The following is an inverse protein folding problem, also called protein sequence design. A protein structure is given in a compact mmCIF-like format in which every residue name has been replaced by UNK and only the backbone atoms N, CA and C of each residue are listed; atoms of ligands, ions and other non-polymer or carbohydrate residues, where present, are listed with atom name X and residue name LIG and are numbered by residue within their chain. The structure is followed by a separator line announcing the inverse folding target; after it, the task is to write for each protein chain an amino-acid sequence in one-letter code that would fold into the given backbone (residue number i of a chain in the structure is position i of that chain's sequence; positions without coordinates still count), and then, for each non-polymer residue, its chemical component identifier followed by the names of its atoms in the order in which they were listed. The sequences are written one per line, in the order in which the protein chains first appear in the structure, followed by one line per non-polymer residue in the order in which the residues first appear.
data_IF_951438146501
#
_entry.id   IF_951438146501
#
_cell.length_a   1.000
_cell.length_b   1.000
_cell.length_c   1.000
_cell.angle_alpha   90.00
_cell.angle_beta   90.00
_cell.angle_gamma   90.00
#
_symmetry.space_group_name_H-M   'P 1'
#
loop_
_entity.id
_entity.type
_entity.pdbx_description
1 polymer ?
#
# COMPACT_ATOMS: atom_id res chain seq x y z
N UNK A 1 10.02 10.35 12.64
CA UNK A 1 10.70 9.35 12.27
C UNK A 1 11.48 8.83 10.66
N UNK A 2 10.65 9.42 9.60
CA UNK A 2 10.98 9.50 8.46
C UNK A 2 12.06 10.22 8.00
N UNK A 3 12.32 11.67 8.34
CA UNK A 3 12.34 12.70 8.05
C UNK A 3 13.71 12.89 7.43
N UNK A 4 14.97 11.68 7.53
CA UNK A 4 15.70 11.90 6.94
C UNK A 4 15.99 10.67 6.05
N UNK A 5 14.32 10.05 5.86
CA UNK A 5 14.44 8.95 4.39
C UNK A 5 14.57 9.85 3.19
N UNK A 6 15.90 8.98 2.45
CA UNK A 6 15.86 9.24 1.14
C UNK A 6 15.26 8.80 -0.13
N UNK A 7 14.53 9.89 -0.56
CA UNK A 7 13.19 9.75 -1.82
C UNK A 7 14.13 9.50 -3.14
N UNK A 8 15.31 10.00 -3.00
CA UNK A 8 16.24 10.06 -4.55
C UNK A 8 16.07 8.88 -5.52
N UNK A 9 16.48 7.49 -4.57
CA UNK A 9 16.20 6.13 -5.73
C UNK A 9 15.12 6.02 -6.17
N UNK A 10 13.88 6.14 -5.21
CA UNK A 10 12.42 5.91 -6.13
C UNK A 10 11.82 7.26 -6.74
N UNK A 11 12.43 8.11 -7.30
CA UNK A 11 12.24 9.18 -7.98
C UNK A 11 12.56 8.63 -9.20
N UNK A 12 14.12 8.06 -9.44
CA UNK A 12 14.88 6.82 -10.75
C UNK A 12 13.70 5.53 -10.86
N UNK A 13 13.27 5.32 -10.13
CA UNK A 13 12.38 3.92 -10.40
C UNK A 13 10.98 4.11 -11.07
N UNK A 14 10.92 4.03 -12.57
CA UNK A 14 9.97 5.00 -13.00
C UNK A 14 8.84 4.44 -13.22
N UNK A 15 7.51 4.12 -13.28
CA UNK A 15 6.18 3.11 -13.67
C UNK A 15 6.42 2.95 -15.22
N UNK A 16 5.85 2.07 -15.56
CA UNK A 16 5.42 1.88 -17.02
C UNK A 16 5.03 3.27 -17.90
N UNK A 17 5.34 3.57 -18.59
CA UNK A 17 4.59 4.69 -19.33
C UNK A 17 2.75 4.58 -19.50
N UNK A 18 2.57 5.71 -20.06
CA UNK A 18 0.57 4.77 -20.09
C UNK A 18 0.12 4.72 -21.11
N UNK A 19 1.37 4.92 -22.17
CA UNK A 19 1.13 4.43 -23.37
C UNK A 19 1.69 3.10 -23.46
N UNK A 20 2.54 2.60 -22.78
CA UNK A 20 3.30 1.34 -22.87
C UNK A 20 2.45 -0.34 -23.02
N UNK A 21 3.43 -0.95 -23.82
CA UNK A 21 3.04 -2.22 -23.57
C UNK A 21 2.61 -2.92 -22.36
N UNK A 22 3.57 -2.79 -21.65
CA UNK A 22 3.36 -2.74 -19.89
C UNK A 22 1.87 -2.69 -19.34
N UNK A 23 2.09 -1.41 -19.53
CA UNK A 23 0.50 -0.79 -19.35
C UNK A 23 -0.95 -1.27 -19.37
N UNK A 24 -0.77 -1.26 -20.59
CA UNK A 24 -2.24 -2.27 -21.29
C UNK A 24 -1.94 -3.94 -20.83
N UNK A 25 -0.77 -4.09 -20.54
CA UNK A 25 -0.85 -5.61 -20.07
C UNK A 25 -1.33 -5.78 -18.50
N UNK A 26 -0.86 -5.02 -17.65
CA UNK A 26 -1.64 -4.52 -16.27
C UNK A 26 -3.10 -4.53 -16.09
N UNK A 27 -3.15 -3.42 -16.92
CA UNK A 27 -5.27 -3.49 -17.56
C UNK A 27 -5.71 -4.90 -17.54
N UNK A 28 -5.03 -5.42 -18.33
CA UNK A 28 -5.89 -6.33 -18.85
C UNK A 28 -5.49 -7.34 -17.88
N UNK A 29 -4.89 -7.70 -16.96
CA UNK A 29 -4.74 -8.50 -15.94
C UNK A 29 -5.63 -8.51 -14.77
N UNK A 30 -5.66 -6.92 -14.07
CA UNK A 30 -6.49 -6.40 -13.56
C UNK A 30 -8.19 -6.28 -14.00
N UNK A 31 -8.82 -6.50 -15.45
CA UNK A 31 -9.97 -6.99 -15.26
C UNK A 31 -10.16 -8.69 -15.07
N UNK A 32 -8.81 -9.32 -15.42
CA UNK A 32 -9.34 -10.90 -14.53
C UNK A 32 -9.61 -10.97 -13.16
N UNK A 33 -8.94 -10.13 -12.15
CA UNK A 33 -9.17 -10.12 -10.90
C UNK A 33 -10.49 -9.52 -10.43
N UNK A 34 -11.83 -10.64 -10.23
CA UNK A 34 -13.34 -10.41 -9.75
C UNK A 34 -12.95 -9.52 -8.46
N UNK A 35 -14.11 -8.52 -8.76
CA UNK A 35 -14.31 -7.06 -8.15
C UNK A 35 -15.53 -7.45 -6.66
N UNK A 36 -14.37 -8.18 -5.72
CA UNK A 36 -15.35 -8.22 -4.35
C UNK A 36 -15.22 -7.37 -3.41
N UNK A 37 -16.08 -6.66 -3.31
CA UNK A 37 -16.63 -5.33 -2.48
C UNK A 37 -16.43 -5.45 -0.96
N UNK A 38 -16.69 -6.87 -0.73
CA UNK A 38 -16.31 -7.28 0.88
C UNK A 38 -15.26 -7.33 1.10
N UNK A 39 -14.37 -7.90 0.17
CA UNK A 39 -12.76 -7.99 0.72
C UNK A 39 -12.15 -6.33 0.99
N UNK A 40 -12.49 -5.52 -0.38
CA UNK A 40 -11.85 -4.27 -0.17
C UNK A 40 -12.37 -3.38 0.96
N UNK A 41 -13.61 -3.25 1.68
CA UNK A 41 -13.90 -3.00 2.18
C UNK A 41 -13.31 -3.48 3.63
N UNK A 42 -13.04 -4.57 3.63
CA UNK A 42 -12.14 -5.31 5.11
C UNK A 42 -11.14 -5.05 4.75
N UNK A 43 -10.36 -4.18 4.23
CA UNK A 43 -8.79 -3.94 4.30
C UNK A 43 -8.75 -2.61 3.66
N UNK A 44 -9.84 -1.84 3.51
CA UNK A 44 -9.62 -0.05 3.06
C UNK A 44 -9.31 0.32 4.10
N UNK A 45 -9.83 0.25 5.49
CA UNK A 45 -8.80 1.22 6.82
C UNK A 45 -7.55 0.39 7.16
N UNK A 46 -6.75 1.24 7.09
CA UNK A 46 -5.36 0.42 7.86
C UNK A 46 -5.51 -0.09 9.27
N UNK A 47 -5.63 1.18 9.67
CA UNK A 47 -5.50 0.90 11.19
C UNK A 47 -6.61 0.07 11.88
N UNK A 48 -8.03 -0.41 11.32
CA UNK A 48 -8.74 -1.21 11.33
C UNK A 48 -8.08 -2.88 10.89
N UNK A 49 -7.97 -3.06 10.02
CA UNK A 49 -6.90 -3.82 9.59
C UNK A 49 -6.53 -4.62 10.41
N UNK A 50 -5.46 -4.25 11.03
CA UNK A 50 -4.25 -4.34 11.93
C UNK A 50 -5.02 -4.95 13.15
N UNK A 51 -5.70 -3.57 13.98
CA UNK A 51 -6.66 -3.64 14.91
C UNK A 51 -7.20 -5.06 15.35
N UNK A 52 -8.05 -5.36 14.18
CA UNK A 52 -8.59 -6.50 13.74
C UNK A 52 -7.49 -8.16 14.21
N UNK A 53 -6.61 -7.80 13.28
CA UNK A 53 -5.91 -8.85 13.35
C UNK A 53 -5.22 -9.09 14.60
N UNK A 54 -4.41 -8.04 15.19
CA UNK A 54 -4.30 -8.16 16.56
C UNK A 54 -5.16 -9.04 17.53
N UNK A 55 -6.55 -8.46 17.65
CA UNK A 55 -7.60 -9.12 18.27
C UNK A 55 -7.36 -10.26 18.23
N UNK A 56 -7.81 -11.41 16.65
CA UNK A 56 -8.36 -12.55 16.68
C UNK A 56 -7.03 -13.45 16.83
N UNK A 57 -5.52 -12.57 16.96
CA UNK A 57 -4.40 -13.70 17.37
C UNK A 57 -3.86 -13.12 18.73
N UNK A 58 -5.23 -12.81 19.75
CA UNK A 58 -4.89 -12.56 21.08
C UNK A 58 -3.48 -11.87 21.49
N UNK A 59 -3.15 -10.83 20.66
CA UNK A 59 -1.52 -10.31 21.16
C UNK A 59 -2.04 -8.81 22.27
N UNK A 60 -0.96 -9.51 22.94
CA UNK A 60 -1.03 -8.86 24.35
C UNK A 60 -0.06 -7.26 24.37
N UNK A 61 -0.43 -6.13 24.55
CA UNK A 61 -0.24 -5.35 24.41
C UNK A 61 0.15 -4.57 22.96
N UNK A 62 -0.75 -4.49 22.11
CA UNK A 62 -1.15 -4.13 20.98
C UNK A 62 -1.24 -2.73 21.09
N UNK A 63 -0.56 -2.01 20.55
CA UNK A 63 -0.73 -0.38 20.88
C UNK A 63 -1.37 0.37 19.13
N UNK A 64 -2.50 0.82 19.20
CA UNK A 64 -2.97 1.10 17.82
C UNK A 64 -2.75 2.45 17.34
N UNK A 65 -1.29 2.67 18.39
CA UNK A 65 -0.79 4.49 17.64
C UNK A 65 0.42 4.24 16.93
N UNK A 66 0.99 2.93 17.06
CA UNK A 66 2.04 2.46 16.42
C UNK A 66 1.39 2.67 14.80
N UNK A 67 0.37 2.03 14.38
CA UNK A 67 0.16 1.81 13.08
C UNK A 67 -0.32 3.55 12.54
N UNK A 68 -0.96 4.19 13.62
CA UNK A 68 -1.66 5.83 13.28
C UNK A 68 -0.26 6.50 13.06
N UNK A 69 0.69 6.56 13.42
CA UNK A 69 2.32 7.16 13.86
C UNK A 69 2.79 7.17 12.41
N UNK A 70 2.86 5.54 12.13
CA UNK A 70 3.77 5.60 10.79
C UNK A 70 2.76 5.60 9.24
N UNK A 71 1.56 6.15 9.68
CA UNK A 71 0.88 6.34 8.33
C UNK A 71 1.04 7.69 7.88
N UNK A 72 0.45 8.46 9.63
CA UNK A 72 0.86 9.75 9.24
C UNK A 72 2.68 10.11 9.30
N UNK A 73 3.55 9.48 9.16
CA UNK A 73 5.03 10.15 9.31
C UNK A 73 4.89 10.09 7.46
N UNK A 74 4.72 8.65 6.75
CA UNK A 74 4.82 7.81 5.72
C UNK A 74 4.44 9.12 4.42
N UNK A 75 3.36 10.02 4.98
CA UNK A 75 1.75 10.27 4.14
C UNK A 75 2.62 11.00 2.90
N UNK A 76 3.80 12.08 3.77
CA UNK A 76 4.58 13.34 3.07
C UNK A 76 5.43 12.73 1.96
N UNK A 77 6.40 11.44 2.55
CA UNK A 77 7.12 10.87 1.31
C UNK A 77 5.98 10.15 0.33
N UNK A 78 4.90 9.77 0.19
CA UNK A 78 4.06 8.69 -0.27
C UNK A 78 3.82 9.91 -1.60
N UNK A 79 3.17 11.14 -0.94
CA UNK A 79 2.47 12.25 -1.45
C UNK A 79 3.77 12.75 -1.96
N UNK A 80 4.56 13.27 -2.33
CA UNK A 80 6.03 13.66 -2.61
C UNK A 80 6.14 12.81 -4.06
N UNK A 81 6.19 11.73 -4.04
CA UNK A 81 6.84 10.01 -5.10
C UNK A 81 5.51 10.25 -6.23
N UNK A 82 3.68 10.16 -5.66
CA UNK A 82 2.67 10.54 -6.62
C UNK A 82 2.98 11.44 -7.28
N UNK A 83 2.98 12.36 -7.13
CA UNK A 83 3.27 13.92 -7.92
C UNK A 83 3.91 13.57 -8.40
N UNK A 84 5.72 13.40 -8.52
CA UNK A 84 6.78 13.66 -9.22
C UNK A 84 6.27 12.59 -10.17
N UNK A 85 6.15 10.75 -9.81
CA UNK A 85 5.69 10.49 -11.13
C UNK A 85 4.30 10.61 -12.12
N UNK A 86 3.26 11.14 -11.41
CA UNK A 86 2.24 11.97 -12.00
C UNK A 86 1.35 11.02 -12.77
N UNK A 87 1.22 9.30 -12.23
CA UNK A 87 0.96 8.27 -13.09
C UNK A 87 -0.74 8.38 -12.99
N UNK A 88 -1.41 8.46 -14.06
CA UNK A 88 -3.20 8.21 -14.01
C UNK A 88 -3.30 7.11 -13.61
N UNK A 89 -4.62 6.74 -12.62
CA UNK A 89 -5.01 5.86 -12.45
C UNK A 89 -5.53 4.81 -13.25
N UNK A 90 -5.88 3.64 -13.32
CA UNK A 90 -6.57 2.68 -14.17
C UNK A 90 -7.45 3.30 -14.85
N UNK A 91 -9.01 3.65 -14.22
CA UNK A 91 -9.88 4.17 -14.72
C UNK A 91 -9.76 5.76 -15.17
N UNK A 92 -8.54 6.15 -15.24
CA UNK A 92 -8.14 7.43 -15.54
C UNK A 92 -7.43 6.93 -17.04
N UNK A 93 -7.22 5.79 -17.89
CA UNK A 93 -6.85 5.04 -18.59
C UNK A 93 -7.82 4.74 -19.48
N UNK A 94 -8.55 3.90 -19.04
CA UNK A 94 -10.07 3.12 -19.51
C UNK A 94 -10.98 3.50 -18.47
N UNK A 95 -11.91 4.40 -18.95
CA UNK A 95 -13.23 5.21 -18.75
C UNK A 95 -14.05 4.14 -18.43
N UNK A 96 -14.03 2.97 -19.21
CA UNK A 96 -14.99 2.04 -19.05
C UNK A 96 -15.01 1.23 -18.38
N UNK A 97 -13.81 1.04 -17.10
CA UNK A 97 -13.17 -0.21 -15.96
C UNK A 97 -13.90 -0.35 -14.87
N UNK A 98 -14.84 -1.34 -14.69
CA UNK A 98 -16.02 -0.90 -13.42
C UNK A 98 -14.47 -0.87 -12.45
N UNK A 99 -14.74 -0.39 -11.05
CA UNK A 99 -14.03 0.04 -9.98
C UNK A 99 -14.72 0.13 -9.12
N UNK A 100 -14.35 -0.06 -7.63
CA UNK A 100 -14.92 0.27 -6.58
C UNK A 100 -14.06 1.80 -5.58
N UNK A 101 -14.93 2.63 -6.36
CA UNK A 101 -14.26 4.41 -6.11
C UNK A 101 -14.08 4.64 -4.52
N UNK A 102 -13.30 5.14 -4.12
CA UNK A 102 -12.75 5.37 -2.38
C UNK A 102 -12.48 6.64 -2.61
N UNK A 103 -12.40 7.69 -1.75
CA UNK A 103 -11.83 8.68 -1.10
C UNK A 103 -10.15 8.51 -1.75
N UNK A 104 -9.85 7.66 -1.26
CA UNK A 104 -8.42 7.47 -1.12
C UNK A 104 -8.12 7.36 -2.70
N UNK A 105 -8.98 7.11 -3.39
CA UNK A 105 -8.23 7.54 -4.85
C UNK A 105 -8.36 8.97 -5.53
N UNK A 106 -8.36 9.86 -4.77
CA UNK A 106 -8.09 11.23 -5.65
C UNK A 106 -6.45 11.63 -5.65
N UNK A 107 -5.92 10.87 -5.37
CA UNK A 107 -4.04 11.21 -5.30
C UNK A 107 -3.87 9.80 -6.50
N UNK A 108 -2.43 10.60 -7.35
CA UNK A 108 -2.21 9.76 -8.29
C UNK A 108 -1.83 8.20 -8.25
N UNK A 109 -1.75 7.45 -9.27
CA UNK A 109 -1.24 5.83 -9.36
C UNK A 109 -0.11 5.38 -8.81
N UNK A 110 1.09 5.90 -8.63
CA UNK A 110 2.41 5.28 -8.27
C UNK A 110 3.15 6.15 -7.55
N UNK A 111 3.76 5.60 -6.62
CA UNK A 111 3.56 4.15 -5.75
C UNK A 111 1.47 4.53 -5.06
N UNK A 112 1.48 2.66 -4.74
CA UNK A 112 0.27 2.44 -3.98
C UNK A 112 0.35 2.83 -2.72
N UNK A 113 0.28 3.72 -1.85
CA UNK A 113 0.27 4.06 -0.59
C UNK A 113 -0.36 3.07 0.26
N UNK A 114 -1.28 2.76 0.32
CA UNK A 114 -1.68 1.31 0.88
C UNK A 114 -0.79 -0.29 0.78
N UNK A 115 0.00 -0.26 -0.18
CA UNK A 115 0.83 -0.99 -0.23
C UNK A 115 2.19 -0.50 0.75
N UNK A 116 2.99 0.75 0.59
CA UNK A 116 3.66 1.02 1.56
C UNK A 116 3.16 0.70 2.50
N UNK A 117 2.42 1.53 3.01
CA UNK A 117 1.83 1.05 4.73
C UNK A 117 1.60 0.10 5.06
N UNK A 118 0.86 -0.93 4.28
CA UNK A 118 0.83 -2.18 4.90
C UNK A 118 1.53 -2.61 4.71
N UNK A 119 2.89 -2.97 3.61
CA UNK A 119 4.08 -3.48 3.91
C UNK A 119 5.05 -2.66 5.34
N UNK A 120 5.07 -1.52 5.22
CA UNK A 120 5.78 -1.10 6.70
C UNK A 120 5.17 -1.01 8.35
N UNK A 121 4.18 -1.29 8.03
CA UNK A 121 3.58 -1.37 9.27
C UNK A 121 3.24 -3.21 9.80
N UNK A 122 3.15 -3.91 8.81
CA UNK A 122 3.10 -5.63 8.73
C UNK A 122 4.50 -5.68 9.49
N UNK A 123 5.80 -5.30 8.92
CA UNK A 123 6.96 -5.77 9.49
C UNK A 123 7.31 -5.22 10.89
N UNK A 124 6.84 -3.94 11.28
CA UNK A 124 6.84 -3.01 12.72
C UNK A 124 6.22 -3.86 13.45
N UNK A 125 4.56 -4.53 13.16
CA UNK A 125 3.93 -4.91 14.17
C UNK A 125 4.31 -6.71 14.58
N UNK A 126 5.28 -6.75 12.79
CA UNK A 126 6.03 -8.42 13.60
C UNK A 126 7.01 -8.75 14.29
N UNK A 127 7.97 -7.31 13.95
CA UNK A 127 8.83 -7.35 15.33
C UNK A 127 8.61 -6.81 16.62
N UNK A 128 7.78 -6.01 17.11
CA UNK A 128 6.89 -5.98 18.08
C UNK A 128 6.11 -7.32 19.14
N UNK A 129 5.26 -8.13 17.65
CA UNK A 129 5.01 -8.96 18.76
C UNK A 129 5.16 -10.11 17.79
N UNK A 130 6.47 -10.75 17.69
CA UNK A 130 6.66 -11.82 16.31
C UNK A 130 6.25 -13.19 16.82
N UNK A 131 4.71 -13.47 18.04
CA UNK A 131 4.23 -14.55 17.73
C UNK A 131 2.95 -14.45 16.62
N UNK A 132 2.51 -13.29 16.58
CA UNK A 132 2.14 -12.95 15.44
C UNK A 132 2.12 -12.58 14.25
N UNK A 133 3.83 -12.15 14.05
CA UNK A 133 4.85 -11.67 12.65
C UNK A 133 3.55 -12.62 11.35
N UNK A 134 3.39 -14.01 11.50
CA UNK A 134 2.95 -13.95 9.92
C UNK A 134 1.50 -13.49 10.05
N UNK A 135 0.54 -13.65 10.92
CA UNK A 135 -0.85 -12.85 10.86
C UNK A 135 -0.46 -11.55 10.20
N UNK A 136 0.31 -10.29 10.60
CA UNK A 136 0.91 -9.20 10.29
C UNK A 136 1.25 -9.35 9.12
N UNK A 137 2.03 -10.12 8.50
CA UNK A 137 2.29 -9.86 7.23
C UNK A 137 1.11 -10.08 6.18
N UNK A 138 0.33 -11.61 6.76
CA UNK A 138 -0.66 -11.84 5.54
C UNK A 138 -1.83 -10.37 5.75
N UNK A 139 -2.12 -9.45 6.97
CA UNK A 139 -2.67 -8.49 6.99
C UNK A 139 -2.25 -7.40 5.66
N UNK A 140 -0.71 -7.02 5.84
CA UNK A 140 -0.19 -6.26 5.15
C UNK A 140 -0.39 -6.56 3.93
N UNK A 141 -0.11 -8.16 3.44
CA UNK A 141 -0.31 -8.54 1.68
C UNK A 141 -1.74 -8.00 1.03
N UNK A 142 -2.92 -8.35 1.92
CA UNK A 142 -4.28 -8.29 1.85
C UNK A 142 -4.63 -6.66 1.48
N UNK A 143 -4.09 -5.95 2.44
CA UNK A 143 -4.06 -4.39 1.95
C UNK A 143 -3.88 -3.89 0.86
N UNK A 144 -2.35 -4.58 0.55
CA UNK A 144 -1.94 -4.34 -0.53
C UNK A 144 -2.85 -5.05 -1.70
N UNK A 145 -3.19 -5.97 -1.83
CA UNK A 145 -3.78 -6.74 -2.74
C UNK A 145 -5.54 -5.72 -3.16
N UNK A 146 -5.91 -5.68 -1.77
CA UNK A 146 -7.30 -4.83 -1.95
C UNK A 146 -7.14 -3.86 -3.40
N UNK A 147 -6.19 -3.26 -3.61
CA UNK A 147 -6.53 -1.83 -4.24
C UNK A 147 -6.39 -2.61 -6.13
N UNK A 148 -5.95 -3.72 -5.62
CA UNK A 148 -6.19 -4.42 -7.08
C UNK A 148 -7.43 -5.22 -7.65
N UNK A 149 -7.89 -5.51 -6.27
CA UNK A 149 -9.58 -5.69 -6.33
C UNK A 149 -9.91 -4.96 -6.69
N UNK A 150 -9.81 -3.89 -6.23
CA UNK A 150 -10.68 -2.42 -6.42
C UNK A 150 -10.55 -1.81 -7.70
N UNK A 151 -9.56 -2.13 -8.34
CA UNK A 151 -9.22 -1.75 -9.63
C UNK A 151 -8.50 -0.10 -9.74
N UNK A 152 -8.16 -0.33 -7.94
CA UNK A 152 -7.50 1.72 -7.75
C UNK A 152 -6.11 1.16 -8.40
N UNK A 153 -5.80 0.66 -8.40
CA UNK A 153 -4.07 0.21 -8.97
C UNK A 153 -3.48 -0.73 -9.80
N UNK A 154 -2.73 -0.53 -10.83
CA UNK A 154 -1.74 -1.29 -11.13
C UNK A 154 -0.80 -2.29 -10.24
N UNK A 155 -0.32 -3.61 -11.11
CA UNK A 155 0.29 -4.60 -10.31
C UNK A 155 1.83 -3.60 -9.70
N UNK A 156 2.69 -2.65 -10.60
CA UNK A 156 3.57 -2.19 -10.51
C UNK A 156 3.66 -1.33 -9.37
N UNK A 157 2.70 -0.87 -9.16
CA UNK A 157 1.84 0.08 -8.20
C UNK A 157 2.10 -0.21 -7.05
N UNK A 158 1.69 -1.79 -7.00
CA UNK A 158 1.84 -2.10 -5.44
C UNK A 158 3.22 -2.45 -5.27
N UNK A 159 3.77 -2.82 -6.36
CA UNK A 159 4.72 -3.65 -6.12
C UNK A 159 6.24 -2.09 -5.82
N UNK A 160 6.07 -1.30 -6.45
CA UNK A 160 6.58 0.16 -6.02
C UNK A 160 6.64 0.09 -4.10
N UNK A 161 5.23 0.04 -3.96
CA UNK A 161 4.65 0.37 -2.65
C UNK A 161 5.71 -0.50 -2.00
N UNK A 162 5.08 -1.65 -1.95
CA UNK A 162 5.81 -3.01 -1.26
C UNK A 162 7.28 -2.63 -1.10
N UNK A 163 8.15 -2.08 -2.32
CA UNK A 163 9.49 -2.36 -2.11
C UNK A 163 10.03 -0.57 -0.97
N UNK A 164 8.86 0.22 -1.44
CA UNK A 164 9.11 1.35 -0.58
C UNK A 164 9.12 1.10 0.88
N UNK A 165 7.98 0.66 1.55
CA UNK A 165 7.31 0.40 2.71
C UNK A 165 8.80 -0.76 3.63
N UNK A 166 9.42 -1.77 2.29
CA UNK A 166 10.36 -2.36 2.89
C UNK A 166 11.43 -1.62 2.80
N UNK A 167 12.00 -0.07 2.35
CA UNK A 167 12.84 0.53 2.66
C UNK A 167 12.70 1.37 3.65
N UNK A 168 11.62 1.85 4.08
CA UNK A 168 11.42 2.77 5.17
C UNK A 168 11.44 2.02 6.35
N UNK A 169 10.96 0.80 5.81
CA UNK A 169 10.94 -0.20 7.29
C UNK A 169 12.16 -0.19 7.77
N UNK A 170 13.42 -0.81 7.07
CA UNK A 170 14.91 -0.79 7.27
C UNK A 170 15.65 0.51 7.37
N UNK A 171 15.17 1.62 7.23
CA UNK A 171 15.54 2.72 7.41
C UNK A 171 15.16 3.28 9.25
N UNK A 172 13.81 2.68 10.20
CA UNK A 172 13.40 3.06 11.14
C UNK A 172 13.64 1.64 12.21
N UNK A 173 13.82 0.45 11.75
CA UNK A 173 13.78 -0.79 13.07
C UNK A 173 14.61 -0.33 13.68
N UNK A 174 15.66 0.31 14.02
CA UNK A 174 16.45 0.46 14.80
C UNK A 174 15.87 2.03 15.80
N UNK A 175 15.29 2.38 15.36
CA UNK A 175 14.70 4.16 16.01
C UNK A 175 13.16 3.68 16.74
N UNK A 176 12.39 2.59 16.73
CA UNK A 176 11.02 2.30 17.05
C UNK A 176 11.15 0.81 17.85
#
# INVERSE_FOLDING_TARGET
VLKDFNIGPFKKMKPPSDSSFDTAQELKELKKIPLKKDFVKKFDNIETAFAKTAKENNVEGYDKKVAAKLIKDSAPVILELKKFHNRPRPKDLDKKLPNYEMASMKTKSYPSGHSVQGTLIAKVLGDKHPKAKSAFAKTGENISYSRRVARAHYKSDSKMGEKLGNSMYKHIKNKI
#
